data_IF_796535566051
#
_entry.id   IF_796535566051
#
_cell.length_a   1.000
_cell.length_b   1.000
_cell.length_c   1.000
_cell.angle_alpha   90.00
_cell.angle_beta   90.00
_cell.angle_gamma   90.00
#
_symmetry.space_group_name_H-M   'P 1'
#
loop_
_entity.id
_entity.type
_entity.pdbx_description
1 polymer ?
#
# COMPACT_ATOMS: atom_id res chain seq x y z
N UNK A 1 21.75 -21.76 3.32
CA UNK A 1 20.55 -21.56 1.91
C UNK A 1 19.46 -21.67 2.05
N UNK A 2 18.54 -20.61 1.95
CA UNK A 2 17.30 -20.65 2.44
C UNK A 2 16.74 -21.26 1.15
N UNK A 3 14.67 -22.02 1.80
CA UNK A 3 13.87 -22.54 1.20
C UNK A 3 13.90 -22.01 -0.34
N UNK A 4 13.96 -20.68 0.25
CA UNK A 4 13.64 -19.73 -1.25
C UNK A 4 15.11 -19.61 -2.58
N UNK A 5 16.27 -20.19 -2.34
CA UNK A 5 17.08 -20.39 -3.21
C UNK A 5 16.96 -21.98 -3.91
N UNK A 6 15.81 -22.82 -3.62
CA UNK A 6 15.41 -23.52 -4.44
C UNK A 6 14.52 -24.03 -5.27
N UNK A 7 13.59 -22.58 -5.55
CA UNK A 7 12.47 -22.30 -6.49
C UNK A 7 13.33 -21.79 -7.76
N UNK A 8 13.08 -22.40 -8.51
CA UNK A 8 13.13 -22.13 -10.05
C UNK A 8 12.51 -20.69 -10.40
N UNK A 9 13.55 -19.08 -11.42
CA UNK A 9 13.04 -18.58 -11.90
C UNK A 9 11.51 -18.10 -11.90
N UNK A 10 10.93 -19.07 -12.93
CA UNK A 10 9.75 -18.99 -13.18
C UNK A 10 8.66 -19.06 -11.88
N UNK A 11 9.17 -20.10 -11.14
CA UNK A 11 8.61 -20.06 -10.00
C UNK A 11 8.28 -18.38 -8.77
N UNK A 12 9.29 -17.92 -9.16
CA UNK A 12 10.01 -16.66 -8.46
C UNK A 12 9.17 -15.78 -8.83
N UNK A 13 8.80 -15.36 -10.56
CA UNK A 13 7.98 -14.66 -11.01
C UNK A 13 6.54 -14.94 -10.50
N UNK A 14 6.41 -16.26 -10.90
CA UNK A 14 4.41 -16.30 -10.75
C UNK A 14 4.30 -16.24 -9.51
N UNK A 15 4.68 -16.38 -8.36
CA UNK A 15 4.17 -15.79 -7.03
C UNK A 15 4.77 -14.33 -7.20
N UNK A 16 6.05 -13.84 -7.75
CA UNK A 16 5.67 -12.45 -7.62
C UNK A 16 4.64 -11.55 -7.77
N UNK A 17 4.13 -11.96 -9.31
CA UNK A 17 2.52 -11.97 -9.64
C UNK A 17 1.64 -11.75 -9.09
N UNK A 18 1.21 -13.12 -8.65
CA UNK A 18 0.62 -13.14 -7.33
C UNK A 18 0.30 -12.79 -6.69
N UNK A 19 1.26 -12.17 -6.65
CA UNK A 19 1.14 -11.27 -4.49
C UNK A 19 1.07 -9.65 -4.78
N UNK A 20 1.13 -9.15 -6.11
CA UNK A 20 1.02 -7.97 -6.86
C UNK A 20 -0.82 -7.70 -7.04
N UNK A 21 -1.56 -8.53 -5.81
CA UNK A 21 -2.46 -8.00 -5.95
C UNK A 21 -3.16 -6.33 -5.00
N UNK A 22 -4.47 -6.16 -5.25
CA UNK A 22 -4.83 -5.59 -4.17
C UNK A 22 -4.99 -6.09 -2.58
N UNK A 23 -4.73 -5.08 -1.63
CA UNK A 23 -5.19 -5.08 -0.42
C UNK A 23 -3.53 -5.68 0.15
N UNK A 24 -2.49 -6.27 -0.33
CA UNK A 24 -1.55 -6.81 -0.25
C UNK A 24 -0.78 -5.65 0.57
N UNK A 25 -0.03 -6.08 1.63
CA UNK A 25 1.07 -5.09 2.38
C UNK A 25 2.02 -5.72 1.82
N UNK A 26 2.81 -4.07 1.61
CA UNK A 26 4.38 -4.52 1.42
C UNK A 26 5.23 -3.67 2.48
N UNK A 27 6.29 -4.08 2.92
CA UNK A 27 7.65 -3.10 3.12
C UNK A 27 8.88 -2.75 2.18
N UNK A 28 8.96 -1.83 2.11
CA UNK A 28 10.26 -1.73 1.06
C UNK A 28 10.74 -0.05 1.50
N UNK A 29 12.15 -0.12 1.21
CA UNK A 29 12.39 1.20 1.06
C UNK A 29 12.21 1.80 -0.06
N UNK A 30 11.56 3.23 0.00
CA UNK A 30 11.00 4.24 -0.24
C UNK A 30 11.79 5.50 -0.70
N UNK A 31 11.93 6.45 -1.67
CA UNK A 31 12.43 6.99 -2.59
C UNK A 31 11.62 8.51 -2.06
N UNK A 32 10.35 8.36 -2.31
CA UNK A 32 9.41 9.64 -2.34
C UNK A 32 9.35 10.35 -1.08
N UNK A 33 10.34 9.58 -0.11
CA UNK A 33 10.28 10.20 1.45
C UNK A 33 11.86 11.14 1.64
N UNK A 34 11.81 12.21 2.21
CA UNK A 34 13.25 12.79 2.71
C UNK A 34 13.64 13.06 4.20
N UNK A 35 14.61 12.20 4.66
CA UNK A 35 15.50 11.10 3.61
C UNK A 35 14.51 10.18 3.33
N UNK A 36 15.10 9.27 2.11
CA UNK A 36 14.78 7.92 2.27
C UNK A 36 14.29 6.84 3.47
N UNK A 37 13.49 5.94 3.60
CA UNK A 37 13.51 4.96 4.47
C UNK A 37 12.51 3.95 4.28
N UNK A 38 12.64 2.75 4.92
CA UNK A 38 11.53 1.66 4.72
C UNK A 38 10.38 2.19 5.07
N UNK A 39 9.18 1.66 4.15
CA UNK A 39 7.75 2.40 4.68
C UNK A 39 7.10 0.87 4.40
N UNK A 40 6.05 0.98 5.45
CA UNK A 40 4.58 -0.40 5.05
C UNK A 40 3.79 0.70 4.24
N UNK A 41 3.45 -0.10 2.78
CA UNK A 41 1.94 0.62 2.16
C UNK A 41 1.06 -0.50 1.72
N UNK A 42 -0.12 -0.51 1.04
CA UNK A 42 -1.28 -1.22 0.65
C UNK A 42 -1.69 -1.05 -0.45
N UNK A 43 -1.73 -1.83 -1.76
CA UNK A 43 -2.20 -1.80 -2.76
C UNK A 43 -3.15 -1.58 -3.04
N UNK A 44 -4.18 -0.49 -2.91
CA UNK A 44 -5.44 -0.31 -3.38
C UNK A 44 -6.13 -0.50 -4.73
N UNK A 45 -5.47 -0.01 -5.47
CA UNK A 45 -5.75 -0.24 -6.90
C UNK A 45 -4.91 -0.28 -8.05
N UNK A 46 -5.52 -0.71 -9.17
CA UNK A 46 -4.05 -0.91 -10.43
C UNK A 46 -4.83 -0.19 -11.73
N UNK A 47 -4.33 0.40 -12.44
CA UNK A 47 -4.80 1.08 -13.99
C UNK A 47 -5.76 -0.26 -14.55
N UNK A 48 -6.41 0.03 -15.83
CA UNK A 48 -7.35 -0.41 -16.73
C UNK A 48 -6.32 -1.87 -17.08
N UNK A 49 -4.91 -1.18 -17.56
CA UNK A 49 -3.84 -1.93 -17.98
C UNK A 49 -3.32 -2.52 -17.04
N UNK A 50 -3.54 -2.91 -16.20
CA UNK A 50 -2.85 -3.50 -14.74
C UNK A 50 -1.24 -2.86 -14.60
N UNK A 51 -0.82 -1.69 -15.70
CA UNK A 51 0.81 -1.39 -15.51
C UNK A 51 1.29 -0.81 -14.24
N UNK A 52 0.45 0.32 -13.90
CA UNK A 52 0.06 1.23 -12.40
C UNK A 52 -0.42 0.98 -11.36
N UNK A 53 0.50 0.81 -10.05
CA UNK A 53 -0.40 0.46 -9.26
C UNK A 53 -0.48 2.14 -8.07
N UNK A 54 -1.91 1.92 -8.03
CA UNK A 54 -2.07 3.15 -6.74
C UNK A 54 -1.68 2.24 -5.12
N UNK A 55 -1.43 3.04 -4.14
CA UNK A 55 -0.52 2.42 -3.18
C UNK A 55 -1.02 4.01 -1.94
N UNK A 56 -0.73 3.68 -0.79
CA UNK A 56 -1.33 4.40 0.49
C UNK A 56 -0.40 3.96 1.61
N UNK A 57 0.20 4.61 2.21
CA UNK A 57 0.89 4.11 3.24
C UNK A 57 0.75 4.40 4.24
N UNK A 58 1.07 2.96 5.91
CA UNK A 58 1.33 2.88 6.82
C UNK A 58 1.79 3.61 7.67
N UNK A 59 1.48 4.91 8.62
CA UNK A 59 2.14 5.45 9.66
C UNK A 59 1.82 5.22 10.62
N UNK A 60 3.02 5.05 11.27
CA UNK A 60 2.93 4.91 13.25
C UNK A 60 1.93 6.42 13.83
N UNK A 61 2.21 7.19 13.49
CA UNK A 61 1.76 8.74 13.92
C UNK A 61 1.23 9.31 12.60
N UNK A 62 0.22 10.45 12.97
CA UNK A 62 -0.19 11.02 12.13
C UNK A 62 0.44 12.43 12.04
N UNK A 63 1.22 13.20 10.98
CA UNK A 63 1.49 14.29 11.01
C UNK A 63 0.75 15.05 11.32
N UNK A 64 0.68 15.74 12.25
CA UNK A 64 -0.43 17.43 12.55
C UNK A 64 -0.20 18.59 12.14
N UNK A 65 1.51 18.26 12.00
CA UNK A 65 1.86 20.02 11.21
C UNK A 65 1.21 20.04 9.62
N UNK A 66 1.39 18.33 9.00
CA UNK A 66 1.16 18.70 7.59
C UNK A 66 -0.88 18.04 7.51
N UNK A 67 -1.34 17.40 8.79
CA UNK A 67 -2.76 17.11 8.61
C UNK A 67 -3.26 18.43 9.88
N UNK A 68 -3.32 19.29 9.39
CA UNK A 68 -3.53 20.30 10.58
C UNK A 68 -4.73 20.77 11.01
N UNK A 69 -6.23 20.07 10.09
CA UNK A 69 -7.19 20.22 10.42
C UNK A 69 -7.93 18.42 10.32
N UNK A 70 -9.35 18.45 11.50
CA UNK A 70 -10.12 17.22 11.90
C UNK A 70 -10.14 16.50 10.71
N UNK A 71 -10.61 17.69 9.54
CA UNK A 71 -10.64 16.87 8.30
C UNK A 71 -9.69 16.33 7.54
N UNK A 72 -8.53 16.69 7.41
CA UNK A 72 -7.22 15.87 6.86
C UNK A 72 -7.24 14.79 7.74
N UNK A 73 -6.73 14.85 9.48
CA UNK A 73 -6.73 13.64 10.27
C UNK A 73 -7.81 13.03 10.01
N UNK A 74 -9.32 12.90 9.45
CA UNK A 74 -9.92 12.00 9.64
C UNK A 74 -9.70 11.12 7.99
N UNK A 75 -8.59 11.41 6.94
CA UNK A 75 -8.43 10.84 5.93
C UNK A 75 -7.31 9.67 6.58
N UNK A 76 -6.91 9.10 8.13
CA UNK A 76 -5.88 8.82 8.02
C UNK A 76 -7.08 7.66 9.22
N UNK A 77 -6.87 6.50 8.40
CA UNK A 77 -7.81 5.32 8.88
C UNK A 77 -7.40 4.23 10.22
N UNK A 78 -7.32 4.93 11.54
CA UNK A 78 -6.96 4.08 12.48
C UNK A 78 -6.48 2.17 12.42
N UNK A 79 -5.60 2.30 12.58
CA UNK A 79 -5.70 0.54 12.07
C UNK A 79 -4.93 -0.15 13.46
N UNK A 80 -5.54 -0.80 14.40
CA UNK A 80 -5.05 -1.41 15.84
C UNK A 80 -4.28 -2.63 15.34
N UNK A 81 -3.11 -2.91 16.05
CA UNK A 81 -2.30 -4.34 15.80
C UNK A 81 -2.32 -5.07 16.18
N UNK A 82 -3.35 -5.56 17.01
CA UNK A 82 -4.19 -6.93 17.33
C UNK A 82 -4.82 -7.26 16.11
N UNK A 83 -4.18 -8.17 15.88
CA UNK A 83 -4.99 -9.11 14.36
C UNK A 83 -4.58 -8.88 13.16
N UNK A 84 -2.80 -7.66 13.01
CA UNK A 84 -2.49 -7.52 12.49
C UNK A 84 -0.62 -8.05 12.21
N UNK A 85 -0.68 -8.85 11.54
CA UNK A 85 1.35 -9.42 11.94
C UNK A 85 2.02 -8.36 10.59
N UNK A 86 1.26 -7.83 10.00
CA UNK A 86 2.20 -6.70 9.32
C UNK A 86 2.15 -5.19 9.93
N UNK A 87 1.66 -5.36 11.25
CA UNK A 87 1.80 -4.14 12.24
C UNK A 87 2.74 -4.64 13.08
N UNK A 88 3.80 -3.32 13.85
CA UNK A 88 4.63 -3.98 15.17
C UNK A 88 3.66 -3.10 16.32
N UNK A 89 2.78 -2.06 15.72
CA UNK A 89 1.96 -1.26 17.18
C UNK A 89 0.53 -0.54 16.17
N UNK A 90 0.46 -0.20 17.23
CA UNK A 90 -1.12 0.65 16.51
C UNK A 90 -0.61 1.87 15.58
N UNK A 91 -1.18 1.97 14.31
CA UNK A 91 -0.77 2.86 12.84
C UNK A 91 -2.47 3.85 12.32
N UNK A 92 -1.75 4.06 11.30
CA UNK A 92 -2.96 4.95 10.65
C UNK A 92 -2.48 4.33 9.05
N UNK A 93 -3.69 4.26 8.45
CA UNK A 93 -3.53 4.60 7.00
C UNK A 93 -4.16 5.72 6.02
N UNK A 94 -2.61 6.46 5.43
CA UNK A 94 -2.77 7.34 4.84
C UNK A 94 -3.45 7.90 3.57
N UNK A 95 -5.33 8.07 3.63
CA UNK A 95 -5.54 7.47 2.69
C UNK A 95 -5.93 8.95 1.77
N UNK A 96 -4.90 10.27 2.32
CA UNK A 96 -5.10 11.18 1.71
C UNK A 96 -4.81 11.36 0.78
N UNK A 97 -3.67 10.81 0.22
CA UNK A 97 -2.68 10.62 -1.52
C UNK A 97 -2.66 9.21 -1.77
N UNK A 98 -2.55 9.37 -2.74
CA UNK A 98 -2.51 8.16 -3.28
C UNK A 98 -0.58 7.93 -4.25
N UNK A 99 0.20 7.13 -3.92
CA UNK A 99 1.34 7.12 -4.32
C UNK A 99 0.93 6.19 -5.47
N UNK A 100 1.68 6.36 -6.54
CA UNK A 100 1.95 5.67 -7.61
C UNK A 100 2.95 4.69 -7.91
N UNK A 101 3.23 3.68 -8.09
CA UNK A 101 4.19 2.60 -8.25
C UNK A 101 4.33 1.51 -9.57
N UNK A 102 4.96 1.03 -10.43
CA UNK A 102 5.28 1.00 -11.20
C UNK A 102 5.21 -0.86 -10.88
N UNK A 103 4.18 -1.78 -11.73
CA UNK A 103 3.89 -2.79 -11.70
C UNK A 103 5.03 -3.86 -11.40
N UNK A 104 5.82 -3.69 -12.54
CA UNK A 104 7.56 -4.72 -12.79
C UNK A 104 8.38 -4.12 -11.39
N UNK A 105 8.64 -3.14 -11.46
CA UNK A 105 9.46 -2.68 -10.04
C UNK A 105 8.98 -3.42 -8.96
N UNK A 106 7.45 -3.21 -8.20
CA UNK A 106 7.23 -3.96 -7.56
C UNK A 106 7.21 -5.54 -7.52
N UNK A 107 6.79 -6.08 -8.66
CA UNK A 107 7.36 -7.55 -9.13
C UNK A 107 8.59 -8.14 -8.83
N UNK A 108 9.49 -7.31 -9.26
CA UNK A 108 11.11 -7.47 -9.44
C UNK A 108 11.40 -7.38 -8.03
N UNK A 109 10.70 -6.51 -7.38
CA UNK A 109 10.93 -6.35 -5.61
C UNK A 109 11.00 -7.74 -5.09
N UNK A 110 9.45 -8.10 -4.71
CA UNK A 110 8.99 -9.62 -4.50
C UNK A 110 10.01 -10.80 -4.88
N UNK A 111 10.03 -10.64 -6.16
CA UNK A 111 11.11 -11.85 -6.69
C UNK A 111 12.43 -12.13 -6.17
N UNK A 112 13.05 -10.86 -5.71
CA UNK A 112 14.00 -10.74 -5.09
C UNK A 112 14.18 -11.09 -3.83
N UNK A 113 13.09 -10.66 -3.45
CA UNK A 113 13.28 -10.15 -1.59
C UNK A 113 11.76 -10.93 -0.97
N UNK A 114 11.08 -12.07 -1.49
CA UNK A 114 9.34 -12.28 -0.86
C UNK A 114 9.13 -11.92 0.06
N UNK A 115 9.93 -12.14 1.84
CA UNK A 115 9.53 -11.53 2.64
C UNK A 115 9.34 -9.90 2.69
N UNK A 116 9.05 -9.37 1.51
CA UNK A 116 8.38 -7.96 1.68
C UNK A 116 6.87 -8.18 2.04
N UNK A 117 6.49 -9.06 1.14
CA UNK A 117 5.07 -9.06 1.40
C UNK A 117 4.98 -10.04 3.00
N UNK A 118 4.31 -8.91 3.53
CA UNK A 118 4.53 -8.87 4.90
C UNK A 118 3.02 -9.27 5.65
N UNK A 119 1.80 -9.03 4.23
CA UNK A 119 0.20 -9.53 4.88
C UNK A 119 -0.56 -8.86 3.90
N UNK A 120 -2.21 -9.09 4.45
CA UNK A 120 -2.84 -8.21 3.66
C UNK A 120 -4.03 -7.55 4.20
N UNK A 121 -4.60 -6.62 4.09
CA UNK A 121 -5.69 -6.09 4.52
C UNK A 121 -6.86 -7.32 4.62
N UNK A 122 -7.56 -6.81 5.64
CA UNK A 122 -8.93 -7.49 6.04
C UNK A 122 -10.03 -6.35 5.00
N UNK A 123 -10.83 -7.51 4.77
CA UNK A 123 -12.13 -6.66 3.74
C UNK A 123 -12.75 -5.76 4.64
N UNK A 124 -12.84 -5.44 5.46
CA UNK A 124 -13.60 -4.75 6.29
C UNK A 124 -13.08 -2.90 6.17
N UNK A 125 -11.20 -3.06 6.70
CA UNK A 125 -10.11 -2.52 7.02
C UNK A 125 -10.06 -1.77 4.66
N UNK A 126 -10.26 -2.94 4.20
CA UNK A 126 -10.27 -2.24 2.58
C UNK A 126 -11.36 -1.80 2.13
N UNK A 127 -12.66 -2.13 2.42
CA UNK A 127 -13.55 -1.03 2.51
C UNK A 127 -13.28 0.30 2.98
N UNK A 128 -13.18 0.35 4.27
CA UNK A 128 -13.02 1.36 4.96
C UNK A 128 -12.04 2.21 4.16
N UNK A 129 -11.02 2.01 3.71
CA UNK A 129 -9.85 2.38 2.55
C UNK A 129 -10.14 3.15 1.81
N UNK A 130 -10.92 2.04 0.95
CA UNK A 130 -11.73 2.42 -0.65
C UNK A 130 -12.55 3.67 -0.35
N UNK A 131 -13.62 3.62 0.89
CA UNK A 131 -14.35 4.46 1.02
C UNK A 131 -13.92 5.96 1.70
N UNK A 132 -12.77 5.60 2.40
CA UNK A 132 -11.98 7.32 2.86
C UNK A 132 -11.42 7.89 1.28
N UNK A 133 -10.83 7.34 0.29
CA UNK A 133 -10.00 7.72 -0.67
C UNK A 133 -10.96 7.77 -1.45
N UNK A 134 -12.24 7.30 -2.23
CA UNK A 134 -13.35 8.16 -2.54
C UNK A 134 -14.13 9.29 -2.52
N UNK A 135 -13.95 9.71 -1.02
CA UNK A 135 -14.61 10.87 -0.22
C UNK A 135 -13.37 11.61 -0.50
N UNK A 136 -11.73 11.56 0.02
CA UNK A 136 -11.33 12.24 -0.12
C UNK A 136 -10.92 13.13 -0.78
N UNK A 137 -10.74 14.68 -0.44
CA UNK A 137 -10.87 16.02 -1.66
C UNK A 137 -9.20 16.50 -1.87
N UNK A 138 -8.41 15.80 -0.79
CA UNK A 138 -6.88 16.19 -1.46
C UNK A 138 -6.87 15.25 -2.71
N UNK A 139 -7.22 13.70 -3.15
CA UNK A 139 -7.13 13.23 -4.10
C UNK A 139 -7.65 14.06 -5.62
N UNK A 140 -7.05 14.59 -6.30
CA UNK A 140 -7.79 14.81 -7.37
C UNK A 140 -8.58 13.97 -8.31
N UNK A 141 -9.66 14.17 -8.63
CA UNK A 141 -10.82 13.22 -9.48
C UNK A 141 -9.97 12.78 -10.84
N UNK A 142 -9.26 13.16 -11.29
CA UNK A 142 -8.10 12.64 -12.32
C UNK A 142 -7.52 11.63 -12.07
N UNK A 143 -7.37 11.46 -10.99
CA UNK A 143 -6.63 10.31 -9.97
C UNK A 143 -7.47 8.95 -10.04
N UNK A 144 -8.56 9.58 -8.92
CA UNK A 144 -9.38 8.46 -8.61
C UNK A 144 -10.36 7.79 -9.92
N UNK A 145 -10.32 8.52 -11.03
CA UNK A 145 -10.96 8.37 -12.44
C UNK A 145 -9.66 7.21 -13.02
N UNK A 146 -8.56 7.60 -13.20
CA UNK A 146 -7.35 6.59 -13.36
C UNK A 146 -7.33 5.63 -12.95
N UNK A 147 -7.90 5.17 -11.50
CA UNK A 147 -8.22 4.02 -10.61
C UNK A 147 -9.31 3.43 -10.11
N UNK A 148 -10.13 4.24 -10.75
CA UNK A 148 -11.40 3.09 -10.56
C UNK A 148 -12.06 3.44 -9.81
N UNK A 149 -11.42 4.83 -8.46
CA UNK A 149 -12.60 5.17 -7.30
C UNK A 149 -13.30 6.30 -7.73
N UNK A 150 -14.59 5.66 -7.63
CA UNK A 150 -15.79 6.01 -8.48
C UNK A 150 -16.80 6.02 -7.03
N UNK A 151 -17.50 6.96 -7.09
CA UNK A 151 -18.70 7.44 -5.86
C UNK A 151 -20.43 6.92 -6.72
#
# INVERSE_FOLDING_TARGET
>A
MSLGDSFSEKDREDFAASKVSVGTVLKLKVFDTNPPKEKRFIIVSTTVDGLVLATVYINTKINTVINYSTELQALHIPLKEQGREFLNQDSYVDSSRLITRDRDEIEKAIQNRPDVVIGEVSIEDFQLIRKTIISAPTIKGKYKKKFGFYA
#
